data_IF_717536526200
#
_entry.id   IF_717536526200
#
_cell.length_a   1.000
_cell.length_b   1.000
_cell.length_c   1.000
_cell.angle_alpha   90.00
_cell.angle_beta   90.00
_cell.angle_gamma   90.00
#
_symmetry.space_group_name_H-M   'P 1'
#
loop_
_entity.id
_entity.type
_entity.pdbx_description
1 polymer ?
#
# COMPACT_ATOMS: atom_id res chain seq x y z
N UNK A 1 -15.51 -6.52 5.01
CA UNK A 1 -14.35 -5.67 5.26
C UNK A 1 -14.98 -4.40 5.43
N UNK A 2 -15.82 -3.83 4.46
CA UNK A 2 -15.87 -2.39 4.72
C UNK A 2 -16.63 -1.85 5.60
N UNK A 3 -17.68 -2.96 6.51
CA UNK A 3 -18.44 -2.32 7.82
C UNK A 3 -17.39 -2.31 8.69
N UNK A 4 -16.15 -2.74 8.73
CA UNK A 4 -15.33 -2.91 10.00
C UNK A 4 -14.64 -1.76 9.90
N UNK A 5 -14.38 -1.12 8.45
CA UNK A 5 -13.50 0.34 8.24
C UNK A 5 -14.39 1.21 8.98
N UNK A 6 -15.98 1.62 8.31
CA UNK A 6 -17.04 2.05 8.63
C UNK A 6 -16.98 2.21 10.06
N UNK A 7 -17.06 1.24 10.83
CA UNK A 7 -17.14 1.22 12.44
C UNK A 7 -16.12 1.87 12.51
N UNK A 8 -14.47 1.89 12.18
CA UNK A 8 -13.35 2.01 12.79
C UNK A 8 -12.69 3.68 12.56
N UNK A 9 -13.45 4.30 11.93
CA UNK A 9 -13.06 5.44 11.42
C UNK A 9 -13.26 6.44 12.44
N UNK A 10 -13.81 6.50 13.35
CA UNK A 10 -13.58 7.56 14.85
C UNK A 10 -12.33 6.98 15.46
N UNK A 11 -12.25 5.82 15.35
CA UNK A 11 -10.94 5.47 16.41
C UNK A 11 -9.72 5.02 15.29
N UNK A 12 -9.29 4.85 14.58
CA UNK A 12 -8.25 4.51 13.22
C UNK A 12 -7.08 5.19 13.84
N UNK A 13 -7.26 6.27 13.90
CA UNK A 13 -6.28 7.60 13.85
C UNK A 13 -5.75 7.54 15.25
N UNK A 14 -5.90 6.69 16.40
CA UNK A 14 -5.55 6.68 17.79
C UNK A 14 -4.44 5.26 17.66
N UNK A 15 -4.42 4.39 17.11
CA UNK A 15 -3.64 3.77 16.71
C UNK A 15 -3.22 2.79 15.15
N UNK A 16 -3.14 3.98 14.48
CA UNK A 16 -2.38 3.99 12.73
C UNK A 16 -0.89 3.94 12.58
N UNK A 17 -0.39 3.69 14.18
CA UNK A 17 1.03 3.91 14.09
C UNK A 17 2.05 2.89 13.19
N UNK A 18 1.44 2.04 13.22
CA UNK A 18 1.83 0.86 12.02
C UNK A 18 1.69 1.65 10.87
N UNK A 19 0.47 2.22 10.46
CA UNK A 19 -0.07 2.48 9.30
C UNK A 19 1.03 3.74 9.15
N UNK A 20 1.45 4.61 10.01
CA UNK A 20 2.36 6.13 10.01
C UNK A 20 3.73 5.38 9.90
N UNK A 21 4.28 4.61 10.25
CA UNK A 21 5.22 3.82 9.85
C UNK A 21 5.34 3.39 8.71
N UNK A 22 4.84 2.47 7.93
CA UNK A 22 5.05 2.00 6.75
C UNK A 22 4.77 3.20 5.80
N UNK A 23 4.07 4.15 6.00
CA UNK A 23 3.76 5.09 5.09
C UNK A 23 5.02 6.03 4.70
N UNK A 24 5.71 6.10 6.18
CA UNK A 24 7.13 7.14 5.56
C UNK A 24 8.17 6.26 5.25
N UNK A 25 8.04 4.90 5.71
CA UNK A 25 8.69 4.03 5.02
C UNK A 25 8.83 4.24 3.38
N UNK A 26 7.58 4.10 2.97
CA UNK A 26 6.96 4.21 1.75
C UNK A 26 7.34 5.47 0.81
N UNK A 27 7.28 6.64 1.51
CA UNK A 27 7.47 8.18 1.12
C UNK A 27 9.23 7.68 1.24
N UNK A 28 9.84 7.72 1.93
CA UNK A 28 11.66 7.43 1.98
C UNK A 28 12.05 6.98 0.89
N UNK A 29 11.14 5.85 0.52
CA UNK A 29 11.40 4.73 -1.15
C UNK A 29 11.05 5.70 -2.35
N UNK A 30 10.04 6.85 -1.92
CA UNK A 30 10.19 7.41 -3.32
C UNK A 30 10.69 8.68 -3.54
N UNK A 31 11.44 9.08 -2.33
CA UNK A 31 12.16 10.38 -2.54
C UNK A 31 13.59 10.13 -3.83
N UNK A 32 14.05 9.36 -3.78
CA UNK A 32 14.79 9.02 -4.99
C UNK A 32 14.58 8.92 -6.54
N UNK A 33 13.12 8.95 -6.78
CA UNK A 33 12.49 8.67 -7.96
C UNK A 33 12.24 9.91 -8.65
N UNK A 34 12.43 9.98 -9.39
CA UNK A 34 11.87 11.68 -9.95
C UNK A 34 11.09 10.80 -11.39
N UNK A 35 9.64 11.31 -10.70
CA UNK A 35 8.27 11.41 -11.52
C UNK A 35 7.52 12.82 -11.41
N UNK A 36 7.10 13.32 -12.90
CA UNK A 36 6.40 14.44 -12.87
C UNK A 36 4.94 13.95 -13.12
N UNK A 37 4.17 14.27 -11.58
CA UNK A 37 2.85 13.18 -11.44
C UNK A 37 1.57 14.67 -11.62
N UNK A 38 0.51 14.26 -12.49
CA UNK A 38 -0.42 15.17 -12.34
C UNK A 38 -2.21 14.41 -11.89
N UNK A 39 -1.50 13.66 -11.93
CA UNK A 39 -3.06 12.61 -10.98
C UNK A 39 -2.43 11.29 -9.96
N UNK A 40 -2.31 11.74 -8.93
CA UNK A 40 -1.64 10.51 -7.96
C UNK A 40 -3.24 9.55 -7.31
N UNK A 41 -3.17 8.70 -7.41
CA UNK A 41 -4.45 7.47 -6.36
C UNK A 41 -3.32 7.24 -4.83
N UNK A 42 -4.37 7.25 -3.91
CA UNK A 42 -4.10 7.31 -2.68
C UNK A 42 -4.85 6.64 -2.53
N UNK A 43 -4.54 4.52 -2.68
CA UNK A 43 -5.62 3.79 -2.94
C UNK A 43 -5.36 2.94 -1.24
N UNK A 44 -7.08 3.06 -0.51
CA UNK A 44 -6.47 2.18 0.50
C UNK A 44 -6.41 3.87 1.76
N UNK A 45 -7.02 5.16 1.02
CA UNK A 45 -6.27 6.14 1.84
C UNK A 45 -6.86 6.04 3.28
N UNK A 46 -8.16 5.57 3.75
CA UNK A 46 -8.41 5.57 4.73
C UNK A 46 -8.79 7.17 5.52
N UNK A 47 -8.10 7.38 6.82
CA UNK A 47 -8.50 8.66 6.92
C UNK A 47 -7.75 10.00 6.93
N UNK A 48 -6.78 9.56 5.24
CA UNK A 48 -6.48 10.74 4.30
C UNK A 48 -4.64 10.76 4.22
N UNK A 49 -4.35 10.14 5.43
CA UNK A 49 -3.05 10.83 6.21
C UNK A 49 -1.78 10.66 5.24
N UNK A 50 -1.81 9.31 3.98
CA UNK A 50 -0.88 9.58 2.71
C UNK A 50 -1.23 10.81 1.95
N UNK A 51 -2.53 11.03 1.70
CA UNK A 51 -2.82 11.87 0.69
C UNK A 51 -2.47 13.38 1.18
N UNK A 52 -2.12 13.54 2.13
CA UNK A 52 -1.41 15.21 2.46
C UNK A 52 0.15 14.93 2.64
N UNK A 53 0.67 14.01 2.66
CA UNK A 53 1.99 13.37 2.31
C UNK A 53 2.08 13.65 0.95
N UNK A 54 1.41 13.40 0.21
CA UNK A 54 1.74 13.28 -1.15
C UNK A 54 1.05 14.85 -1.68
N UNK A 55 0.58 15.59 -0.99
CA UNK A 55 0.25 16.83 -1.87
C UNK A 55 1.61 17.62 -1.29
N UNK A 56 1.92 17.42 -0.13
CA UNK A 56 3.28 18.28 0.00
C UNK A 56 4.58 17.79 -0.84
N UNK A 57 4.46 16.76 -1.36
CA UNK A 57 5.74 16.32 -2.32
C UNK A 57 5.19 16.54 -3.31
N UNK A 58 4.24 16.62 -4.31
CA UNK A 58 3.57 16.73 -5.45
C UNK A 58 2.67 18.08 -5.48
N UNK A 59 3.26 19.12 -5.46
CA UNK A 59 2.34 20.38 -5.48
C UNK A 59 1.85 21.04 -6.23
N UNK A 60 2.05 19.86 -7.66
CA UNK A 60 1.05 20.31 -8.76
C UNK A 60 0.02 19.03 -9.01
N UNK A 61 0.24 18.08 -8.25
CA UNK A 61 -0.60 17.00 -8.80
C UNK A 61 -2.13 16.93 -8.09
N UNK A 62 -3.05 16.61 -8.93
CA UNK A 62 -4.35 16.26 -8.04
C UNK A 62 -4.18 14.62 -7.31
N UNK A 63 -4.83 15.16 -5.94
CA UNK A 63 -4.64 13.28 -5.02
C UNK A 63 -6.17 12.86 -5.14
N UNK A 64 -5.82 11.38 -5.62
CA UNK A 64 -7.54 10.84 -5.53
C UNK A 64 -7.89 10.21 -4.61
N UNK A 65 -8.20 10.32 -3.82
CA UNK A 65 -7.95 9.36 -2.08
C UNK A 65 -9.02 8.55 -2.80
N UNK A 66 -8.68 7.63 -2.61
CA UNK A 66 -9.77 5.87 -2.86
C UNK A 66 -9.97 5.08 -1.77
N UNK A 67 -10.89 5.30 -1.10
CA UNK A 67 -11.56 4.40 -0.06
C UNK A 67 -12.66 3.49 -0.83
N UNK A 68 -12.87 1.85 -0.03
CA UNK A 68 -14.02 1.33 -0.10
C UNK A 68 -15.24 1.79 0.99
N UNK A 69 -14.50 2.64 2.30
CA UNK A 69 -15.16 2.99 3.20
C UNK A 69 -15.89 4.66 3.31
N UNK A 70 -17.26 4.71 3.18
CA UNK A 70 -17.60 5.72 3.21
C UNK A 70 -17.02 6.54 4.81
N UNK A 71 -16.79 6.53 5.74
CA UNK A 71 -17.06 6.75 6.85
C UNK A 71 -15.61 6.91 6.99
N UNK A 72 -14.20 6.45 6.28
CA UNK A 72 -13.36 6.86 6.54
C UNK A 72 -12.92 7.86 5.43
N UNK A 73 -13.56 7.89 4.46
CA UNK A 73 -13.75 9.26 3.65
C UNK A 73 -14.04 10.81 4.04
N UNK A 74 -15.19 10.10 4.83
CA UNK A 74 -16.06 11.27 5.34
C UNK A 74 -15.22 11.95 6.79
N UNK A 75 -14.02 11.09 7.74
CA UNK A 75 -12.67 11.29 8.17
C UNK A 75 -12.28 12.44 7.57
N UNK A 76 -11.43 11.56 6.23
CA UNK A 76 -10.57 12.53 5.69
C UNK A 76 -11.03 13.68 5.16
N UNK A 77 -12.13 14.15 5.03
CA UNK A 77 -12.57 15.11 4.50
C UNK A 77 -12.73 16.26 5.40
N UNK A 78 -13.01 15.71 6.90
CA UNK A 78 -12.85 16.72 7.98
C UNK A 78 -11.43 17.51 7.82
N UNK A 79 -10.61 16.62 7.81
CA UNK A 79 -8.66 16.69 7.52
C UNK A 79 -8.26 17.89 6.70
N UNK A 80 -8.86 18.12 5.24
CA UNK A 80 -9.02 18.34 4.56
C UNK A 80 -8.17 20.59 4.64
N UNK A 81 -7.45 20.35 4.39
CA UNK A 81 -6.86 22.14 4.45
C UNK A 81 -7.98 22.55 3.06
N UNK A 82 -8.01 23.84 3.37
CA UNK A 82 -8.91 24.89 1.83
C UNK A 82 -7.95 24.78 0.92
N UNK A 83 -6.59 24.74 0.89
CA UNK A 83 -5.73 25.01 0.07
C UNK A 83 -5.64 23.57 -0.48
N UNK A 84 -6.06 22.37 -0.39
CA UNK A 84 -6.59 21.10 -0.69
C UNK A 84 -7.00 21.36 -1.63
N UNK A 85 -5.78 19.97 -3.26
CA UNK A 85 -6.48 19.62 -4.11
C UNK A 85 -7.15 18.00 -4.27
N UNK A 86 -7.29 17.43 -3.14
CA UNK A 86 -7.44 16.28 -2.94
C UNK A 86 -8.86 16.01 -3.29
N UNK A 87 -9.32 15.53 -4.29
CA UNK A 87 -10.44 14.37 -4.29
C UNK A 87 -10.60 13.45 -3.34
N UNK A 88 -12.28 12.98 -3.13
CA UNK A 88 -12.51 11.83 -2.48
C UNK A 88 -13.33 10.92 -3.03
N UNK A 89 -12.83 9.80 -3.20
CA UNK A 89 -13.72 8.82 -4.15
C UNK A 89 -13.98 7.46 -3.00
N UNK A 90 -15.13 7.05 -3.02
CA UNK A 90 -15.91 5.96 -3.01
C UNK A 90 -15.59 5.01 -3.60
N UNK A 91 -14.82 3.84 -3.78
CA UNK A 91 -14.63 2.64 -5.07
C UNK A 91 -13.88 1.75 -4.47
N UNK A 92 -14.23 0.76 -5.20
CA UNK A 92 -13.52 -0.97 -5.00
C UNK A 92 -12.35 -0.70 -5.39
N UNK A 93 -11.27 -1.41 -4.98
CA UNK A 93 -9.58 -1.85 -5.46
C UNK A 93 -9.66 -1.84 -7.00
N UNK A 94 -10.21 -3.38 -6.91
CA UNK A 94 -10.61 -4.31 -8.04
C UNK A 94 -11.48 -3.99 -9.08
N UNK A 95 -11.70 -2.57 -9.28
CA UNK A 95 -12.94 -1.81 -9.84
C UNK A 95 -13.28 -0.63 -10.04
N UNK A 96 -11.58 0.00 -10.25
CA UNK A 96 -11.30 1.34 -10.12
C UNK A 96 -11.91 2.27 -11.33
N UNK A 97 -12.67 3.72 -10.91
CA UNK A 97 -13.63 4.41 -11.81
C UNK A 97 -12.73 5.12 -12.76
N UNK A 98 -11.55 4.64 -13.27
CA UNK A 98 -10.67 5.54 -14.26
C UNK A 98 -10.97 5.12 -15.15
N UNK A 99 -10.05 5.88 -16.22
CA UNK A 99 -9.80 5.47 -18.09
C UNK A 99 -8.40 4.66 -17.64
N UNK A 100 -8.47 4.02 -18.54
CA UNK A 100 -7.02 3.14 -19.00
C UNK A 100 -5.89 4.29 -19.06
N UNK A 101 -4.99 4.14 -18.68
CA UNK A 101 -3.71 4.62 -19.34
C UNK A 101 -3.92 6.46 -18.52
N UNK A 102 -4.57 6.84 -17.04
CA UNK A 102 -4.69 7.71 -16.99
C UNK A 102 -3.87 8.49 -15.77
N UNK A 103 -3.51 7.42 -14.79
CA UNK A 103 -3.20 7.81 -13.66
C UNK A 103 -1.31 7.73 -13.84
N UNK A 104 -0.87 8.98 -13.12
CA UNK A 104 0.61 8.46 -12.80
C UNK A 104 0.99 7.91 -11.79
N UNK A 105 0.55 7.92 -11.05
CA UNK A 105 1.56 7.62 -9.80
C UNK A 105 -0.01 6.59 -8.76
N UNK A 106 0.46 5.36 -8.41
CA UNK A 106 -0.78 5.09 -7.56
C UNK A 106 -0.31 4.69 -6.50
N UNK A 107 -0.37 5.00 -4.95
CA UNK A 107 0.57 4.31 -3.80
C UNK A 107 -0.28 3.96 -3.28
N UNK A 108 -0.52 2.44 -2.34
CA UNK A 108 -1.17 1.46 -1.56
C UNK A 108 -0.24 1.38 -0.04
N UNK A 109 -0.57 2.09 0.62
CA UNK A 109 -0.34 1.38 1.91
C UNK A 109 -1.23 0.47 3.10
N UNK A 110 -0.52 -0.54 3.16
CA UNK A 110 -1.20 -1.15 3.79
C UNK A 110 -2.40 -1.97 3.52
N UNK A 111 -3.00 -1.68 2.39
CA UNK A 111 -4.19 -2.10 1.53
C UNK A 111 -4.29 -3.75 1.23
N UNK A 112 -3.01 -4.41 0.82
CA UNK A 112 -3.24 -5.70 0.01
C UNK A 112 -3.62 -6.92 1.41
N UNK A 113 -2.84 -6.84 2.57
CA UNK A 113 -3.19 -7.28 3.69
C UNK A 113 -5.17 -7.24 4.17
N UNK A 114 -5.52 -6.74 3.51
CA UNK A 114 -6.64 -6.92 3.77
C UNK A 114 -7.72 -7.52 2.58
N UNK A 115 -7.43 -7.83 1.51
CA UNK A 115 -7.80 -8.51 0.19
C UNK A 115 -7.48 -9.93 0.04
N UNK A 116 -8.56 -10.42 -0.49
CA UNK A 116 -8.67 -12.02 -0.43
C UNK A 116 -7.41 -12.15 -1.27
N UNK A 117 -7.74 -11.43 -2.44
CA UNK A 117 -6.85 -12.02 -3.35
C UNK A 117 -6.54 -10.37 -4.11
N UNK A 118 -5.15 -10.58 -4.19
CA UNK A 118 -4.13 -8.95 -4.90
C UNK A 118 -4.53 -9.04 -6.23
N UNK A 119 -4.36 -9.96 -7.29
CA UNK A 119 -4.45 -10.25 -8.10
C UNK A 119 -5.85 -9.48 -9.23
N UNK A 120 -6.80 -9.14 -8.87
CA UNK A 120 -7.14 -7.88 -9.71
C UNK A 120 -7.06 -6.76 -9.04
N UNK A 121 -6.64 -6.41 -7.36
CA UNK A 121 -6.10 -5.54 -7.70
C UNK A 121 -4.98 -4.93 -8.34
N UNK A 122 -4.36 -5.76 -8.50
CA UNK A 122 -3.01 -5.47 -9.51
C UNK A 122 -3.44 -5.14 -11.00
N UNK A 123 -4.04 -6.42 -10.93
CA UNK A 123 -4.57 -6.22 -13.14
C UNK A 123 -5.18 -4.30 -13.29
N UNK A 124 -6.13 -3.87 -11.93
CA UNK A 124 -6.93 -2.56 -12.13
C UNK A 124 -5.68 -1.23 -11.89
N UNK A 125 -4.91 -1.61 -11.00
CA UNK A 125 -3.66 -0.90 -10.86
C UNK A 125 -3.01 -0.73 -12.16
N UNK A 126 -2.46 -2.03 -13.01
CA UNK A 126 -1.96 -2.57 -14.30
C UNK A 126 -2.73 -1.09 -15.42
N UNK A 127 -4.07 -1.43 -15.12
CA UNK A 127 -4.79 -1.02 -16.19
C UNK A 127 -4.93 0.71 -15.90
N UNK A 128 -4.84 1.40 -15.03
CA UNK A 128 -5.08 2.23 -14.90
C UNK A 128 -3.72 3.56 -15.08
N UNK A 129 -2.41 2.76 -14.37
CA UNK A 129 -1.63 3.08 -14.82
C UNK A 129 -1.08 3.63 -15.93
N UNK A 130 -0.68 4.92 -15.88
CA UNK A 130 0.05 5.31 -17.66
C UNK A 130 1.28 4.23 -17.88
N UNK A 131 2.00 4.33 -18.98
CA UNK A 131 3.11 3.83 -19.23
C UNK A 131 4.28 4.51 -18.54
N UNK A 132 5.02 3.84 -18.25
CA UNK A 132 6.40 4.36 -17.14
C UNK A 132 5.27 5.13 -15.79
N UNK A 133 3.98 4.92 -15.67
CA UNK A 133 3.49 5.53 -14.28
C UNK A 133 4.19 4.41 -13.42
N UNK A 134 4.17 4.92 -12.16
CA UNK A 134 4.27 4.47 -10.64
C UNK A 134 3.49 3.33 -9.49
N UNK A 135 3.76 2.70 -9.66
CA UNK A 135 2.75 1.93 -8.38
C UNK A 135 4.03 1.88 -7.49
N UNK A 136 3.67 2.00 -6.10
CA UNK A 136 4.04 2.09 -4.58
C UNK A 136 3.06 1.25 -3.58
N UNK A 137 3.82 0.38 -3.15
CA UNK A 137 2.94 -0.26 -2.29
C UNK A 137 3.65 -1.06 -1.11
N UNK A 138 3.15 -1.25 0.43
CA UNK A 138 3.59 -1.48 1.47
C UNK A 138 2.56 -2.52 2.04
N UNK A 139 3.31 -3.71 2.23
CA UNK A 139 2.13 -4.86 2.79
C UNK A 139 2.68 -5.65 3.86
N UNK A 140 2.13 -6.40 4.07
CA UNK A 140 2.82 -7.34 5.15
C UNK A 140 3.52 -8.63 4.44
N UNK A 141 4.41 -9.37 5.16
CA UNK A 141 4.84 -10.81 4.65
C UNK A 141 4.26 -11.75 5.93
N UNK A 142 4.91 -12.53 5.08
CA UNK A 142 4.43 -14.03 5.84
C UNK A 142 5.19 -14.33 7.42
N UNK A 143 5.72 -13.79 7.36
CA UNK A 143 6.65 -13.94 9.30
C UNK A 143 5.48 -13.09 10.08
N UNK A 144 4.40 -12.44 9.20
CA UNK A 144 3.66 -11.03 10.50
C UNK A 144 2.80 -11.94 11.35
N UNK A 145 2.21 -11.21 12.12
CA UNK A 145 1.15 -11.65 12.84
C UNK A 145 1.06 -12.76 13.66
N UNK A 146 2.05 -13.37 13.89
CA UNK A 146 2.75 -14.69 14.31
C UNK A 146 1.19 -14.97 15.93
N UNK A 147 0.14 -16.07 15.78
CA UNK A 147 -0.10 -16.58 16.42
C UNK A 147 -1.60 -15.97 16.24
N UNK A 148 -1.63 -14.64 15.41
CA UNK A 148 -3.10 -14.39 14.98
C UNK A 148 -4.22 -14.90 14.04
N UNK A 149 -5.45 -14.49 14.15
CA UNK A 149 -6.17 -15.26 13.31
C UNK A 149 -5.59 -14.00 12.09
N UNK A 150 -5.63 -14.49 11.05
CA UNK A 150 -5.34 -14.05 9.36
C UNK A 150 -4.94 -15.07 7.93
N UNK A 151 -5.58 -14.55 7.44
CA UNK A 151 -5.06 -15.37 5.93
C UNK A 151 -3.55 -15.13 5.51
N UNK A 152 -2.84 -16.50 4.97
CA UNK A 152 -1.39 -16.02 4.71
C UNK A 152 -1.11 -14.78 3.88
N UNK A 153 0.05 -14.48 4.17
CA UNK A 153 0.10 -13.51 3.63
C UNK A 153 1.34 -13.80 2.55
N UNK A 154 1.30 -13.29 1.28
CA UNK A 154 2.34 -13.48 -0.22
C UNK A 154 3.78 -13.15 0.75
N UNK A 155 4.48 -14.23 0.28
CA UNK A 155 6.06 -14.25 0.12
C UNK A 155 6.59 -13.04 -0.53
N UNK A 156 7.52 -12.46 -1.18
CA UNK A 156 8.14 -11.24 -1.70
C UNK A 156 8.23 -11.38 -3.03
N UNK A 157 8.38 -12.58 -3.28
CA UNK A 157 8.69 -13.68 -4.43
C UNK A 157 7.36 -13.77 -5.22
N UNK A 158 6.22 -13.77 -4.68
CA UNK A 158 4.67 -14.37 -5.16
C UNK A 158 3.97 -13.19 -5.38
N UNK A 159 4.90 -12.04 -4.71
CA UNK A 159 4.27 -10.45 -4.44
C UNK A 159 4.98 -9.86 -6.23
N UNK A 160 5.88 -9.66 -6.46
CA UNK A 160 6.72 -10.07 -7.40
C UNK A 160 6.06 -10.75 -9.04
N UNK A 161 6.22 -12.13 -8.80
CA UNK A 161 5.33 -12.53 -9.79
C UNK A 161 4.08 -12.25 -10.26
N UNK A 162 3.22 -11.62 -9.17
CA UNK A 162 1.49 -11.63 -9.52
C UNK A 162 2.40 -10.03 -9.71
N UNK A 163 2.79 -9.30 -9.46
CA UNK A 163 3.19 -7.97 -10.55
C UNK A 163 3.42 -8.24 -12.09
N UNK A 164 4.28 -8.93 -12.37
CA UNK A 164 4.72 -9.07 -13.20
C UNK A 164 3.82 -10.03 -14.45
N UNK A 165 2.89 -10.89 -13.56
CA UNK A 165 1.94 -11.37 -14.22
C UNK A 165 0.29 -10.66 -14.30
N UNK A 166 0.42 -9.12 -13.76
CA UNK A 166 -0.41 -8.29 -14.15
C UNK A 166 -0.08 -6.96 -15.56
N UNK A 167 1.27 -7.52 -15.73
CA UNK A 167 1.56 -6.51 -16.96
C UNK A 167 1.97 -5.44 -16.45
N UNK A 168 3.00 -5.20 -14.90
CA UNK A 168 3.60 -4.51 -14.51
C UNK A 168 5.04 -4.29 -14.69
N UNK A 169 6.01 -3.63 -14.82
CA UNK A 169 7.30 -3.76 -14.78
C UNK A 169 8.18 -3.74 -14.00
N UNK A 170 9.68 -3.91 -13.54
CA UNK A 170 10.81 -3.47 -13.42
C UNK A 170 10.41 -3.83 -11.80
N UNK A 171 9.58 -4.48 -10.80
CA UNK A 171 9.37 -5.05 -9.99
C UNK A 171 10.72 -4.55 -8.61
N UNK A 172 10.36 -3.67 -8.19
CA UNK A 172 11.52 -3.68 -6.83
C UNK A 172 11.24 -3.99 -5.81
N UNK A 173 11.68 -5.09 -4.98
CA UNK A 173 11.09 -5.25 -3.50
C UNK A 173 11.83 -5.65 -2.64
N UNK A 174 11.74 -4.58 -1.30
CA UNK A 174 12.85 -5.21 -0.34
C UNK A 174 11.51 -5.51 1.38
N UNK A 175 11.97 -6.05 2.36
CA UNK A 175 11.95 -6.42 3.32
C UNK A 175 12.26 -5.50 4.46
N UNK A 176 11.50 -4.80 5.51
CA UNK A 176 11.87 -4.29 6.80
C UNK A 176 11.17 -5.28 8.24
N UNK A 177 11.96 -5.03 8.96
CA UNK A 177 10.93 -5.46 10.21
C UNK A 177 10.72 -4.95 10.86
N UNK A 178 9.39 -4.98 11.79
CA UNK A 178 8.74 -4.04 12.70
C UNK A 178 8.63 -4.78 13.48
N UNK A 179 8.97 -5.04 14.89
CA UNK A 179 8.37 -5.15 16.54
C UNK A 179 7.53 -4.19 16.85
N UNK A 180 6.61 -4.59 17.66
CA UNK A 180 5.94 -3.75 18.47
C UNK A 180 5.51 -4.52 19.86
N UNK A 181 5.83 -3.49 20.63
CA UNK A 181 5.88 -4.21 22.23
C UNK A 181 4.66 -2.54 22.84
N UNK A 182 3.75 -3.90 23.27
CA UNK A 182 2.83 -3.44 24.27
C UNK A 182 2.93 -3.55 25.55
N UNK A 183 2.13 -3.07 26.83
CA UNK A 183 2.36 -3.10 27.93
C UNK A 183 1.16 -3.91 28.45
N UNK A 184 0.41 -4.43 27.99
CA UNK A 184 -0.46 -5.48 28.12
C UNK A 184 -0.96 -6.27 26.74
N UNK A 185 -1.78 -7.39 26.76
CA UNK A 185 -2.60 -7.55 25.97
C UNK A 185 -3.76 -7.08 25.36
N UNK A 186 -4.14 -6.32 26.72
CA UNK A 186 -5.43 -5.68 25.98
C UNK A 186 -5.32 -4.79 25.73
N UNK A 187 -3.91 -3.38 25.50
CA UNK A 187 -3.63 -2.54 24.81
C UNK A 187 -3.77 -3.07 23.24
N UNK A 188 -3.05 -4.13 23.37
CA UNK A 188 -3.18 -4.85 22.08
C UNK A 188 -4.46 -4.90 20.80
N UNK A 189 -5.44 -5.27 21.80
CA UNK A 189 -6.65 -5.87 21.35
C UNK A 189 -7.22 -4.20 21.18
N UNK A 190 -7.23 -3.59 21.95
CA UNK A 190 -7.56 -1.99 21.70
C UNK A 190 -6.79 -1.33 20.95
N UNK A 191 -6.30 -1.68 20.30
CA UNK A 191 -5.77 -1.37 19.17
C UNK A 191 -6.02 -1.99 17.85
N UNK A 192 -6.11 -2.93 17.49
CA UNK A 192 -6.82 -4.19 16.57
C UNK A 192 -8.55 -3.64 16.41
N UNK A 193 -9.07 -3.41 17.63
CA UNK A 193 -10.31 -2.56 17.76
C UNK A 193 -10.42 -1.57 16.98
N UNK A 194 -9.11 -0.56 17.22
CA UNK A 194 -9.45 1.30 17.16
C UNK A 194 -9.02 0.96 15.52
N UNK A 195 -8.76 -0.17 14.98
CA UNK A 195 -8.34 0.06 13.07
C UNK A 195 -9.32 -0.91 12.44
N UNK A 196 -9.99 -1.93 13.49
CA UNK A 196 -11.40 -3.12 12.74
C UNK A 196 -10.70 -4.16 12.26
N UNK A 197 -9.53 -4.01 12.98
CA UNK A 197 -9.37 -5.69 12.97
C UNK A 197 -8.90 -6.54 14.22
N UNK A 198 -10.08 -6.51 14.90
CA UNK A 198 -10.53 -7.33 16.12
C UNK A 198 -10.79 -8.49 15.33
N UNK A 199 -11.33 -9.02 14.32
CA UNK A 199 -11.33 -10.30 14.01
C UNK A 199 -10.15 -11.32 14.07
N UNK A 200 -9.07 -10.20 13.67
CA UNK A 200 -7.69 -11.21 13.75
C UNK A 200 -7.34 -12.00 15.23
N UNK A 201 -7.84 -11.16 15.97
CA UNK A 201 -7.35 -11.54 17.82
C UNK A 201 -8.62 -12.57 18.25
N UNK A 202 -7.62 -13.69 18.89
CA UNK A 202 -8.13 -14.64 18.91
C UNK A 202 -9.31 -14.74 20.14
N UNK A 203 -10.47 -15.35 20.48
CA UNK A 203 -10.90 -15.04 21.41
C UNK A 203 -10.25 -15.62 23.00
N UNK A 204 -9.01 -16.47 23.09
CA UNK A 204 -8.69 -16.95 24.14
C UNK A 204 -7.31 -15.89 24.15
N UNK A 205 -6.94 -15.17 23.51
CA UNK A 205 -5.82 -14.18 23.28
C UNK A 205 -5.45 -14.55 25.01
N UNK A 206 -5.38 -13.82 25.88
CA UNK A 206 -5.43 -13.67 27.60
C UNK A 206 -4.71 -15.48 28.04
N UNK A 207 -5.41 -16.48 27.22
CA UNK A 207 -4.98 -17.49 28.01
C UNK A 207 -3.89 -18.45 27.21
N UNK A 208 -3.61 -17.80 26.00
CA UNK A 208 -3.04 -17.53 25.55
C UNK A 208 -1.23 -17.37 25.62
N UNK A 209 -1.08 -16.80 27.16
CA UNK A 209 0.01 -16.14 27.69
C UNK A 209 1.01 -15.96 26.51
N UNK A 210 0.85 -15.58 25.72
CA UNK A 210 1.30 -14.49 24.45
C UNK A 210 2.09 -13.42 24.85
N UNK A 211 3.46 -12.86 25.01
CA UNK A 211 3.35 -11.82 25.14
C UNK A 211 3.11 -10.67 24.05
N UNK A 212 2.55 -9.47 24.53
CA UNK A 212 2.16 -8.49 23.73
C UNK A 212 2.87 -7.82 22.91
N UNK A 213 3.28 -8.49 22.05
CA UNK A 213 4.25 -8.26 20.94
C UNK A 213 3.99 -8.95 19.72
N UNK A 214 4.17 -7.82 18.67
CA UNK A 214 4.14 -8.04 17.15
C UNK A 214 5.23 -7.96 16.49
N UNK A 215 5.25 -9.17 15.88
CA UNK A 215 6.70 -9.08 14.38
C UNK A 215 6.02 -8.91 13.32
N UNK A 216 6.12 -8.12 12.39
CA UNK A 216 5.60 -7.34 11.33
C UNK A 216 7.09 -7.64 10.31
N UNK A 217 6.81 -8.38 9.46
CA UNK A 217 7.46 -8.01 8.20
C UNK A 217 6.68 -7.45 7.44
N UNK A 218 7.63 -6.10 6.37
CA UNK A 218 6.92 -5.11 5.79
C UNK A 218 7.56 -5.07 4.82
N UNK A 219 6.74 -5.60 3.38
CA UNK A 219 7.36 -5.96 2.27
C UNK A 219 7.04 -4.12 1.56
N UNK A 220 8.07 -3.52 1.34
CA UNK A 220 7.91 -2.10 0.35
C UNK A 220 8.23 -2.71 -1.35
N UNK A 221 7.26 -2.38 -1.76
CA UNK A 221 7.56 -2.37 -2.85
C UNK A 221 7.14 -1.34 -4.50
N UNK A 222 8.29 -1.13 -5.34
CA UNK A 222 7.73 -0.40 -6.10
C UNK A 222 7.59 -1.22 -7.50
N UNK A 223 6.71 -0.97 -8.28
CA UNK A 223 6.76 -0.89 -9.62
C UNK A 223 6.59 -0.18 -11.11
N UNK A 224 6.50 -0.34 -12.23
CA UNK A 224 6.42 0.42 -13.13
C UNK A 224 5.00 -0.23 -14.29
N UNK A 225 4.20 1.19 -14.69
CA UNK A 225 3.14 0.72 -15.37
C UNK A 225 3.58 0.14 -16.96
N UNK A 226 3.27 -1.13 -17.46
CA UNK A 226 3.53 -1.44 -18.63
C UNK A 226 2.56 -0.65 -19.97
N UNK A 227 3.66 -0.48 -20.60
CA UNK A 227 2.72 -0.21 -22.13
C UNK A 227 2.71 -1.81 -22.53
N UNK A 228 1.83 -1.69 -23.74
CA UNK A 228 2.10 -3.07 -24.63
C UNK A 228 3.35 -4.00 -24.45
N UNK A 229 3.21 -5.18 -24.20
CA UNK A 229 4.19 -5.59 -24.46
C UNK A 229 4.73 -5.50 -25.39
N UNK A 230 6.18 -5.20 -26.28
CA UNK A 230 6.92 -5.59 -27.18
C UNK A 230 6.67 -7.35 -27.28
N UNK A 231 5.94 -7.77 -28.12
CA UNK A 231 6.41 -9.27 -27.91
C UNK A 231 8.05 -9.79 -28.08
N UNK A 232 8.97 -10.54 -26.78
CA UNK A 232 9.92 -10.67 -26.68
C UNK A 232 11.06 -10.20 -27.39
N UNK A 233 11.94 -9.15 -26.92
CA UNK A 233 12.61 -8.42 -27.59
C UNK A 233 14.08 -9.14 -26.53
N UNK A 234 14.76 -10.28 -27.10
CA UNK A 234 16.02 -10.90 -26.27
C UNK A 234 16.76 -9.25 -27.10
N UNK A 235 17.30 -8.63 -25.55
CA UNK A 235 18.50 -7.91 -25.48
C UNK A 235 19.97 -8.70 -26.04
N UNK A 236 20.39 -8.31 -27.22
CA UNK A 236 21.87 -8.74 -27.08
C UNK A 236 22.60 -7.28 -27.67
N UNK A 237 23.21 -7.62 -26.13
CA UNK A 237 24.38 -6.63 -25.62
C UNK A 237 25.89 -6.94 -26.63
N UNK A 238 25.99 -5.93 -27.63
CA UNK A 238 27.32 -6.71 -27.67
C UNK A 238 28.64 -6.39 -26.97
N UNK A 239 29.62 -7.25 -26.98
CA UNK A 239 30.37 -7.70 -25.42
C UNK A 239 31.09 -5.87 -25.89
N UNK A 240 31.71 -5.59 -26.85
CA UNK A 240 32.54 -4.66 -27.54
C UNK A 240 31.30 -3.11 -26.93
N UNK A 241 30.48 -2.92 -26.59
CA UNK A 241 29.84 -2.04 -26.06
C UNK A 241 29.71 -1.92 -24.07
N UNK A 242 30.15 -2.99 -23.70
CA UNK A 242 30.59 -2.85 -22.19
C UNK A 242 31.84 -2.11 -22.21
N UNK A 243 31.61 -1.12 -21.70
CA UNK A 243 32.95 0.14 -21.74
C UNK A 243 33.87 -0.91 -20.06
N UNK A 244 34.83 -1.61 -20.40
CA UNK A 244 35.75 -1.89 -19.67
C UNK A 244 36.62 -0.47 -18.95
N UNK A 245 36.53 0.43 -17.87
CA UNK A 245 37.21 1.55 -17.65
C UNK A 245 38.73 0.05 -17.45
N UNK A 246 39.48 0.69 -18.42
CA UNK A 246 40.93 0.26 -17.79
C UNK A 246 41.47 0.85 -16.79
N UNK A 247 42.04 0.50 -16.34
CA UNK A 247 42.64 1.12 -14.96
C UNK A 247 43.64 1.44 -15.09
#
# INVERSE_FOLDING_TARGET
>A
MQRRFDAAAGTFDSADFVFATTRDGLLARLEPISIDARYIIDLGSATGSAGRSLERRFKRAHILAVDLSQEMLQKARTKKTWLSKTAFLRADATALPFSDHSIDVVFANQLLPWMPDSAPVFAEISRVLRKDGLFLFATLGPDSLRGLRHQPFADMHDVGDALLGAGLRDPVLDVDRLKVTYENTASLVDDFCAIGARHCIPDEIEEMGLEPELDLEIIYGHCWGGGQRSAGGEYRVAAGEIGLRSR
#
